data_IF_030820747103
#
_entry.id   IF_030820747103
#
_cell.length_a   1.000
_cell.length_b   1.000
_cell.length_c   1.000
_cell.angle_alpha   90.00
_cell.angle_beta   90.00
_cell.angle_gamma   90.00
#
_symmetry.space_group_name_H-M   'P 1'
#
loop_
_entity.id
_entity.type
_entity.pdbx_description
1 polymer ?
#
# COMPACT_ATOMS: atom_id res chain seq x y z
N UNK A 1 -39.73 -42.98 -19.38
CA UNK A 1 -39.59 -42.07 -19.53
C UNK A 1 -38.81 -41.44 -18.53
N UNK A 2 -37.53 -41.61 -18.99
CA UNK A 2 -36.01 -40.58 -19.27
C UNK A 2 -36.94 -38.96 -18.21
N UNK A 3 -36.02 -38.46 -17.67
CA UNK A 3 -34.91 -37.76 -18.12
C UNK A 3 -33.44 -36.88 -16.71
N UNK A 4 -32.52 -37.86 -17.26
CA UNK A 4 -31.29 -37.09 -17.32
C UNK A 4 -30.64 -36.04 -17.37
N UNK A 5 -30.41 -35.23 -15.94
CA UNK A 5 -29.95 -33.88 -16.58
C UNK A 5 -28.83 -33.43 -16.42
N UNK A 6 -28.47 -32.89 -17.70
CA UNK A 6 -27.63 -32.69 -18.51
C UNK A 6 -26.04 -31.86 -17.35
N UNK A 7 -24.95 -32.53 -17.46
CA UNK A 7 -23.69 -32.23 -17.05
C UNK A 7 -23.40 -31.65 -18.53
N UNK A 8 -23.13 -30.31 -18.36
CA UNK A 8 -21.88 -29.80 -19.62
C UNK A 8 -20.58 -29.35 -18.74
N UNK A 9 -19.85 -30.63 -19.42
CA UNK A 9 -18.30 -30.62 -19.22
C UNK A 9 -17.42 -29.56 -20.60
N UNK A 10 -16.91 -28.65 -20.38
CA UNK A 10 -16.71 -27.86 -21.48
C UNK A 10 -14.90 -28.10 -21.27
N UNK A 11 -14.55 -28.47 -22.40
CA UNK A 11 -13.10 -29.46 -22.35
C UNK A 11 -12.59 -28.53 -23.26
N UNK A 12 -11.32 -27.38 -22.74
CA UNK A 12 -10.41 -26.67 -22.98
C UNK A 12 -9.41 -27.63 -23.40
N UNK A 13 -9.04 -27.91 -25.13
CA UNK A 13 -8.14 -28.12 -25.55
C UNK A 13 -6.92 -27.04 -25.96
N UNK A 14 -5.63 -27.33 -25.39
CA UNK A 14 -4.76 -26.47 -25.56
C UNK A 14 -3.85 -27.62 -26.02
N UNK A 15 -3.61 -26.85 -27.51
CA UNK A 15 -2.35 -27.90 -28.09
C UNK A 15 -1.05 -27.10 -27.92
N UNK A 16 -0.29 -27.85 -28.26
CA UNK A 16 1.13 -27.58 -27.74
C UNK A 16 1.78 -25.93 -28.60
N UNK A 17 1.80 -24.97 -28.57
CA UNK A 17 2.42 -24.12 -29.15
C UNK A 17 3.79 -24.15 -28.66
N UNK A 18 4.72 -23.96 -29.86
CA UNK A 18 6.02 -24.16 -29.57
C UNK A 18 6.80 -22.80 -28.65
N UNK A 19 6.57 -23.38 -27.51
CA UNK A 19 6.80 -22.34 -26.27
C UNK A 19 8.34 -21.56 -26.66
N UNK A 20 8.48 -20.58 -27.02
CA UNK A 20 9.69 -19.42 -26.92
C UNK A 20 9.19 -18.97 -25.41
N UNK A 21 9.26 -19.33 -24.20
CA UNK A 21 8.92 -18.91 -22.83
C UNK A 21 9.55 -16.97 -22.82
N UNK A 22 9.40 -16.27 -23.57
CA UNK A 22 9.76 -14.91 -23.08
C UNK A 22 7.88 -14.41 -22.23
N UNK A 23 8.61 -15.24 -21.09
CA UNK A 23 7.55 -15.31 -19.73
C UNK A 23 7.63 -13.85 -19.12
N UNK A 24 6.59 -12.98 -19.72
CA UNK A 24 6.07 -11.55 -18.44
C UNK A 24 5.54 -12.59 -17.48
N UNK A 25 6.15 -12.50 -16.11
CA UNK A 25 5.87 -12.26 -15.20
C UNK A 25 4.92 -11.69 -14.16
N UNK A 26 3.63 -11.87 -13.81
CA UNK A 26 2.45 -11.50 -13.72
C UNK A 26 2.16 -11.83 -12.28
N UNK A 27 2.00 -11.05 -10.88
CA UNK A 27 1.96 -11.22 -9.42
C UNK A 27 0.94 -10.31 -8.99
N UNK A 28 -0.16 -10.65 -8.03
CA UNK A 28 -1.19 -9.72 -8.27
C UNK A 28 -1.39 -10.35 -6.15
N UNK A 29 -1.46 -9.19 -5.52
CA UNK A 29 -1.51 -9.68 -4.07
C UNK A 29 -2.18 -8.56 -3.11
N UNK A 30 -1.97 -8.53 -1.73
CA UNK A 30 -2.77 -7.90 -0.90
C UNK A 30 -2.28 -8.56 0.41
N UNK A 31 -2.63 -7.43 1.83
CA UNK A 31 -2.09 -7.64 2.80
C UNK A 31 -2.76 -6.73 3.62
N UNK A 32 -2.68 -7.09 4.83
CA UNK A 32 -2.69 -6.18 5.99
C UNK A 32 -1.59 -6.14 6.51
N UNK A 33 -1.36 -4.46 7.77
CA UNK A 33 -0.67 -4.78 8.87
C UNK A 33 -0.93 -3.35 9.90
N UNK A 34 -0.74 -3.61 11.05
CA UNK A 34 -0.79 -3.11 12.27
C UNK A 34 0.31 -1.86 12.33
N UNK A 35 -0.10 -0.78 12.14
CA UNK A 35 1.09 0.76 12.42
C UNK A 35 0.45 1.58 13.78
N UNK A 36 1.29 2.10 14.31
CA UNK A 36 1.11 2.92 15.34
C UNK A 36 1.98 4.39 14.67
N UNK A 37 1.47 5.19 14.23
CA UNK A 37 1.78 6.34 14.36
C UNK A 37 2.49 7.35 15.64
N UNK A 38 3.78 7.26 15.61
CA UNK A 38 4.74 7.68 16.45
C UNK A 38 5.46 8.88 15.95
N UNK A 39 5.87 10.26 16.52
CA UNK A 39 6.67 11.01 16.08
C UNK A 39 5.79 12.79 16.47
N UNK A 40 6.82 13.99 16.06
CA UNK A 40 6.84 15.06 16.83
C UNK A 40 6.22 15.80 15.50
N UNK A 41 4.73 16.79 14.95
CA UNK A 41 4.92 17.89 13.95
C UNK A 41 4.74 19.05 14.42
N UNK A 42 4.65 19.72 13.37
CA UNK A 42 4.29 21.36 13.90
C UNK A 42 5.35 22.14 14.73
N UNK A 43 5.55 23.57 15.10
CA UNK A 43 6.30 24.07 15.54
C UNK A 43 6.54 23.99 16.73
N UNK A 44 5.33 23.40 17.54
CA UNK A 44 5.76 23.08 18.96
C UNK A 44 5.71 21.68 19.42
N UNK A 45 6.18 21.05 18.58
CA UNK A 45 6.30 19.31 18.92
C UNK A 45 5.46 18.67 19.51
N UNK A 46 4.37 19.06 18.45
CA UNK A 46 2.74 18.21 18.65
C UNK A 46 2.77 16.75 18.33
N UNK A 47 2.90 15.81 20.00
CA UNK A 47 2.87 14.75 19.74
C UNK A 47 2.29 14.12 19.00
N UNK A 48 2.00 12.96 17.99
CA UNK A 48 1.88 12.06 16.76
C UNK A 48 0.28 10.98 18.14
N UNK A 49 1.10 10.45 19.18
CA UNK A 49 0.56 9.70 19.77
C UNK A 49 0.01 10.24 21.29
N UNK A 50 0.34 10.91 21.88
CA UNK A 50 0.32 11.26 23.59
C UNK A 50 -0.59 12.75 22.96
N UNK A 51 -0.36 13.30 22.42
CA UNK A 51 -1.39 14.52 22.02
C UNK A 51 -2.24 14.73 21.16
N UNK A 52 -2.16 13.91 20.04
CA UNK A 52 -3.23 14.19 18.76
C UNK A 52 -3.92 12.63 19.40
N UNK A 53 -3.15 11.68 20.01
CA UNK A 53 -4.44 10.34 20.69
C UNK A 53 -4.74 9.50 19.36
N UNK A 54 -3.16 9.55 18.25
CA UNK A 54 -3.99 8.55 16.91
C UNK A 54 -3.97 7.29 17.40
N UNK A 55 -4.65 6.59 17.46
CA UNK A 55 -4.80 5.14 18.15
C UNK A 55 -4.40 4.15 17.08
N UNK A 56 -4.01 2.94 17.26
CA UNK A 56 -3.11 1.62 16.11
C UNK A 56 -3.88 1.62 15.51
N UNK A 57 -3.82 1.76 14.01
CA UNK A 57 -4.48 1.06 12.74
C UNK A 57 -4.34 -0.25 12.22
N UNK A 58 -5.47 -1.15 11.38
CA UNK A 58 -4.79 -1.93 10.52
C UNK A 58 -4.94 -1.13 9.14
N UNK A 59 -3.81 -1.04 8.97
CA UNK A 59 -3.83 -0.71 7.38
C UNK A 59 -4.11 -1.91 6.34
N UNK A 60 -3.91 -2.10 4.82
CA UNK A 60 -4.48 -2.71 3.83
C UNK A 60 -3.20 -2.22 2.49
N UNK A 61 -2.96 -3.19 1.91
CA UNK A 61 -2.87 -2.86 0.76
C UNK A 61 -2.82 -3.62 -0.26
N UNK A 62 -3.34 -3.23 -1.88
CA UNK A 62 -3.25 -4.56 -2.94
C UNK A 62 -2.14 -4.11 -3.99
N UNK A 63 -1.52 -4.86 -4.59
CA UNK A 63 -0.61 -4.58 -6.06
C UNK A 63 -0.78 -5.80 -6.79
N UNK A 64 0.17 -5.04 -8.30
CA UNK A 64 0.40 -5.85 -9.33
C UNK A 64 1.51 -5.66 -9.63
N UNK A 65 2.10 -6.36 -10.20
CA UNK A 65 3.71 -6.53 -10.88
C UNK A 65 3.91 -6.98 -12.15
N UNK A 66 4.66 -6.87 -12.83
CA UNK A 66 4.69 -7.16 -13.74
C UNK A 66 6.18 -7.39 -14.42
N UNK A 67 7.13 -8.65 -14.55
CA UNK A 67 8.28 -8.57 -14.86
C UNK A 67 8.17 -8.60 -16.32
N UNK A 68 9.60 -8.51 -16.77
CA UNK A 68 9.61 -8.32 -18.38
C UNK A 68 11.26 -9.52 -18.78
N UNK A 69 11.06 -10.27 -19.32
CA UNK A 69 11.84 -10.90 -19.83
C UNK A 69 13.54 -9.74 -20.02
N UNK A 70 13.42 -8.32 -20.77
CA UNK A 70 14.60 -8.45 -20.74
C UNK A 70 15.38 -7.06 -20.04
N UNK A 71 16.68 -7.60 -20.07
CA UNK A 71 17.33 -7.56 -18.77
C UNK A 71 17.76 -6.16 -18.55
N UNK A 72 17.51 -4.81 -19.32
CA UNK A 72 17.74 -3.83 -19.16
C UNK A 72 16.67 -2.78 -18.91
N UNK A 73 15.77 -3.58 -19.12
CA UNK A 73 14.48 -2.42 -18.62
C UNK A 73 14.12 -3.05 -17.31
N UNK A 74 13.67 -2.29 -16.64
CA UNK A 74 13.38 -2.57 -14.38
C UNK A 74 11.95 -3.39 -15.03
N UNK A 75 11.33 -4.36 -14.43
CA UNK A 75 10.01 -4.42 -14.00
C UNK A 75 9.63 -3.69 -13.20
N UNK A 76 8.11 -3.63 -13.08
CA UNK A 76 7.00 -2.76 -13.04
C UNK A 76 5.96 -3.53 -11.63
N UNK A 77 6.25 -2.60 -10.68
CA UNK A 77 4.83 -2.50 -9.24
C UNK A 77 4.20 -1.37 -9.17
N UNK A 78 2.97 -1.72 -9.16
CA UNK A 78 2.19 -0.60 -8.48
C UNK A 78 1.00 -1.30 -7.43
N UNK A 79 0.74 -0.34 -6.63
CA UNK A 79 0.24 -0.30 -4.99
C UNK A 79 -0.37 0.49 -4.36
N UNK A 80 -1.54 0.12 -4.19
CA UNK A 80 -3.03 1.30 -3.82
C UNK A 80 -2.16 0.70 -1.69
N UNK A 81 -2.47 2.09 -1.24
CA UNK A 81 -2.30 1.42 0.19
C UNK A 81 -3.34 2.64 0.91
N UNK A 82 -4.33 1.45 1.95
CA UNK A 82 -5.00 2.45 2.66
C UNK A 82 -4.76 2.89 4.02
N UNK A 83 -4.18 4.00 4.35
CA UNK A 83 -3.55 4.46 5.54
C UNK A 83 -4.37 5.54 6.06
N UNK A 84 -5.17 5.44 6.91
CA UNK A 84 -5.93 5.86 7.67
C UNK A 84 -6.22 6.52 9.15
N UNK A 85 -5.99 7.24 10.06
CA UNK A 85 -5.81 7.41 11.61
C UNK A 85 -6.07 8.44 12.18
N UNK A 86 -7.30 8.06 13.08
CA UNK A 86 -8.10 9.21 13.93
C UNK A 86 -7.66 8.85 15.58
N UNK A 87 -8.09 10.26 15.88
CA UNK A 87 -7.49 10.70 17.17
C UNK A 87 -8.59 11.76 17.49
N UNK A 88 -8.70 11.69 18.70
CA UNK A 88 -9.42 13.14 19.70
C UNK A 88 -8.69 13.57 20.58
N UNK A 89 -8.60 14.60 20.75
CA UNK A 89 -7.11 15.66 21.08
C UNK A 89 -7.78 16.56 22.27
N UNK A 90 -7.14 17.25 23.46
CA UNK A 90 -7.33 18.35 23.85
C UNK A 90 -5.89 19.02 23.96
N UNK A 91 -6.11 20.23 22.44
CA UNK A 91 -5.23 20.94 22.20
C UNK A 91 -5.17 22.04 23.19
N UNK A 92 -4.04 22.52 23.73
CA UNK A 92 -3.46 23.53 24.73
C UNK A 92 -3.45 24.48 24.14
N UNK A 93 -4.16 26.05 24.84
CA UNK A 93 -3.76 27.45 24.26
C UNK A 93 -1.91 27.63 24.09
N UNK A 94 -1.92 28.26 22.91
CA UNK A 94 -0.42 28.37 22.32
C UNK A 94 0.26 27.27 21.75
N UNK A 95 -0.39 26.13 21.51
CA UNK A 95 -0.17 25.26 20.28
C UNK A 95 -0.13 25.92 19.31
N UNK A 96 0.87 25.61 18.60
CA UNK A 96 1.14 26.47 16.97
C UNK A 96 1.09 25.50 16.07
N UNK A 97 0.01 25.21 15.36
CA UNK A 97 0.06 24.52 13.72
C UNK A 97 -0.02 25.52 13.04
N UNK A 98 1.04 25.38 11.58
CA UNK A 98 1.21 25.84 10.39
C UNK A 98 1.00 27.54 10.73
N UNK A 99 1.79 28.05 11.72
CA UNK A 99 1.45 29.40 11.87
C UNK A 99 0.12 30.25 12.27
N UNK A 100 -0.91 28.70 12.99
CA UNK A 100 -1.57 29.08 13.33
C UNK A 100 -2.17 28.89 14.85
N UNK A 101 -1.84 29.93 16.09
CA UNK A 101 -1.64 29.30 17.28
C UNK A 101 -3.18 29.14 17.75
N UNK A 102 -3.18 28.03 17.99
CA UNK A 102 -4.69 27.50 19.11
C UNK A 102 -4.71 29.02 20.34
N UNK A 103 -5.82 30.11 20.37
CA UNK A 103 -6.16 31.00 21.20
C UNK A 103 -6.70 30.60 22.87
N UNK A 104 -7.45 29.29 23.27
CA UNK A 104 -7.62 28.92 23.90
C UNK A 104 -7.51 27.09 23.93
N UNK A 105 -8.19 26.30 24.84
CA UNK A 105 -8.33 25.19 25.03
C UNK A 105 -9.42 24.57 24.33
N UNK A 106 -9.07 23.45 23.23
CA UNK A 106 -9.97 23.12 22.41
C UNK A 106 -9.96 21.55 22.30
N UNK A 107 -11.46 21.08 22.16
CA UNK A 107 -11.31 19.28 21.87
C UNK A 107 -11.46 19.69 20.24
N UNK A 108 -10.49 18.63 20.00
CA UNK A 108 -10.14 18.76 18.49
C UNK A 108 -10.44 16.75 18.04
N UNK A 109 -11.25 16.65 16.65
CA UNK A 109 -11.42 15.59 16.13
C UNK A 109 -9.72 15.45 15.48
N UNK A 110 -8.98 14.39 15.44
CA UNK A 110 -7.97 14.37 14.39
C UNK A 110 -8.24 13.86 13.44
N UNK A 111 -7.27 13.56 11.98
CA UNK A 111 -7.46 12.71 10.93
C UNK A 111 -5.91 12.90 10.32
N UNK A 112 -5.40 11.82 9.99
CA UNK A 112 -4.01 11.65 9.35
C UNK A 112 -4.61 10.56 8.42
N UNK A 113 -4.45 11.07 7.34
CA UNK A 113 -4.60 10.31 6.05
C UNK A 113 -3.02 10.33 5.37
N UNK A 114 -2.90 8.72 5.16
CA UNK A 114 -1.58 8.63 3.96
C UNK A 114 -1.77 7.83 2.92
N UNK A 115 -2.88 7.67 2.63
CA UNK A 115 -3.73 6.87 1.80
C UNK A 115 -2.85 7.25 0.56
N UNK A 116 -2.03 6.18 -0.17
CA UNK A 116 -1.22 6.48 -1.33
C UNK A 116 -1.03 5.56 -2.53
N UNK A 117 -1.17 5.87 -3.89
CA UNK A 117 -0.68 4.79 -4.76
C UNK A 117 0.87 5.01 -4.72
N UNK A 118 1.39 3.87 -5.02
CA UNK A 118 3.33 3.81 -5.16
C UNK A 118 3.59 2.56 -6.40
N UNK A 119 3.87 3.56 -7.21
CA UNK A 119 4.69 3.12 -8.69
C UNK A 119 5.99 2.80 -8.54
N UNK A 120 6.20 1.41 -8.56
CA UNK A 120 7.97 0.76 -8.00
C UNK A 120 8.46 0.81 -9.68
N UNK A 121 9.39 1.07 -10.28
CA UNK A 121 10.79 0.45 -11.09
C UNK A 121 11.80 -0.26 -10.24
N UNK A 122 11.98 -1.72 -10.60
CA UNK A 122 12.71 -2.52 -9.70
C UNK A 122 13.59 -3.27 -10.76
N UNK A 123 14.55 -4.24 -10.12
CA UNK A 123 15.08 -4.95 -10.81
C UNK A 123 15.69 -6.13 -9.72
N UNK A 124 15.34 -7.46 -10.06
CA UNK A 124 15.61 -8.75 -9.34
C UNK A 124 17.37 -8.43 -9.24
N UNK A 125 17.91 -8.65 -7.85
CA UNK A 125 19.64 -8.72 -8.64
C UNK A 125 19.58 -10.03 -7.82
N UNK A 126 19.45 -10.58 -7.04
CA UNK A 126 19.57 -12.08 -7.11
C UNK A 126 18.12 -12.98 -6.79
N UNK A 127 17.63 -13.92 -7.71
CA UNK A 127 17.02 -14.74 -7.88
C UNK A 127 17.43 -16.08 -7.62
N UNK A 128 17.18 -16.72 -6.45
CA UNK A 128 18.03 -18.31 -6.42
C UNK A 128 17.39 -18.80 -4.94
N UNK A 129 18.05 -18.54 -4.21
CA UNK A 129 17.55 -19.37 -2.67
C UNK A 129 17.13 -18.18 -1.69
N UNK A 130 17.55 -17.21 -1.48
CA UNK A 130 17.30 -15.52 -1.30
C UNK A 130 16.98 -14.46 -2.59
N UNK A 131 16.06 -14.08 -2.44
CA UNK A 131 15.22 -12.86 -3.30
C UNK A 131 15.67 -11.39 -3.01
N UNK A 132 16.20 -10.68 -3.72
CA UNK A 132 16.69 -9.57 -3.30
C UNK A 132 16.37 -8.08 -4.61
N UNK A 133 15.40 -7.74 -4.29
CA UNK A 133 15.40 -6.33 -5.29
C UNK A 133 15.63 -4.73 -5.31
N UNK A 134 16.19 -4.13 -5.82
CA UNK A 134 16.50 -2.54 -5.99
C UNK A 134 15.53 -1.84 -7.29
N UNK A 135 15.32 -1.03 -6.29
CA UNK A 135 13.71 -0.19 -6.77
C UNK A 135 14.09 1.35 -6.59
N UNK A 136 13.38 1.99 -7.32
CA UNK A 136 13.04 3.25 -7.11
C UNK A 136 11.49 3.37 -6.67
N UNK A 137 10.67 3.99 -5.99
CA UNK A 137 9.10 4.45 -5.63
C UNK A 137 8.71 5.75 -6.02
N UNK A 138 7.80 5.80 -6.89
CA UNK A 138 7.53 7.04 -6.85
C UNK A 138 6.21 6.95 -6.00
N UNK A 139 5.49 7.88 -5.15
CA UNK A 139 4.80 7.81 -4.19
C UNK A 139 3.57 8.77 -4.52
N UNK A 140 2.64 8.74 -4.71
CA UNK A 140 1.62 9.63 -4.92
C UNK A 140 0.53 9.38 -3.70
N UNK A 141 0.46 10.43 -3.02
CA UNK A 141 -0.78 10.68 -1.87
C UNK A 141 -2.24 10.63 -2.73
N UNK A 142 -3.48 10.76 -1.96
CA UNK A 142 -4.73 11.32 -2.81
C UNK A 142 -5.04 12.01 -1.76
#
# INVERSE_FOLDING_TARGET
>A
MISLRSLLVVAITLTPLTAVADIVGLTIGGGSWQASPEGNIGRTDIDLESTLNLDKQSNQFVFFALEHPIPLLPNIRLQHSEMEWTGNALVSAGTNLNGNPFVSDEQVDVSLDLSHTDATLYYEILDNVVDLDLGITARSFD
#
